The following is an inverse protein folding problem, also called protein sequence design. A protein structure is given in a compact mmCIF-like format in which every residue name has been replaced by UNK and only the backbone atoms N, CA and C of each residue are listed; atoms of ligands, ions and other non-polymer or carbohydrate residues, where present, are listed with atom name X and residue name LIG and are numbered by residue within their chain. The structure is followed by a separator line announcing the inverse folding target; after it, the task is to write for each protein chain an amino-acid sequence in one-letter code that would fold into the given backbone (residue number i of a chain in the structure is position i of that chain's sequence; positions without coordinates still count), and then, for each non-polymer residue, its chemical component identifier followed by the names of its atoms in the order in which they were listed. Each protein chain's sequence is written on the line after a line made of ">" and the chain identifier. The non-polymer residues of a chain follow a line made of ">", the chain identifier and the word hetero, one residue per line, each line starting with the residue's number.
data_IF_588601787037
#
_entry.id   IF_588601787037
#
_cell.length_a   1.000
_cell.length_b   1.000
_cell.length_c   1.000
_cell.angle_alpha   90.00
_cell.angle_beta   90.00
_cell.angle_gamma   90.00
#
_symmetry.space_group_name_H-M   'P 1'
#
loop_
_entity.id
_entity.type
_entity.pdbx_description
1 polymer ?
#
# COMPACT_ATOMS: atom_id res chain seq x y z
N UNK A 1 -2.05 5.68 -25.46
CA UNK A 1 -1.19 5.52 -24.47
C UNK A 1 -2.37 5.46 -23.62
N UNK A 2 -2.06 5.04 -22.16
CA UNK A 2 -3.08 4.75 -21.15
C UNK A 2 -3.28 5.81 -20.58
N UNK A 3 -4.78 6.08 -19.71
CA UNK A 3 -4.90 7.65 -19.10
C UNK A 3 -4.04 8.00 -17.80
N UNK A 4 -3.52 6.89 -17.02
CA UNK A 4 -2.42 7.70 -16.47
C UNK A 4 -1.07 7.23 -16.47
N UNK A 5 -0.62 6.93 -17.67
CA UNK A 5 0.78 6.49 -18.59
C UNK A 5 1.66 7.73 -17.57
N UNK A 6 2.54 7.76 -16.71
CA UNK A 6 3.82 8.56 -16.27
C UNK A 6 3.11 8.74 -14.78
N UNK A 7 1.95 8.42 -14.37
CA UNK A 7 1.82 8.50 -12.90
C UNK A 7 2.51 7.31 -11.93
N UNK A 8 3.19 8.22 -11.12
CA UNK A 8 3.81 6.95 -10.29
C UNK A 8 2.78 6.86 -8.61
N UNK A 9 2.74 5.68 -8.57
CA UNK A 9 2.04 5.89 -7.16
C UNK A 9 2.57 4.79 -5.94
N UNK A 10 3.28 4.85 -4.81
CA UNK A 10 3.52 4.44 -3.72
C UNK A 10 2.70 3.13 -3.10
N UNK A 11 2.55 2.37 -3.04
CA UNK A 11 1.11 1.42 -2.42
C UNK A 11 1.99 0.88 -0.89
N UNK A 12 1.78 0.98 -0.38
CA UNK A 12 2.05 0.33 1.60
C UNK A 12 0.54 0.26 1.69
N UNK A 13 0.07 -1.42 1.00
CA UNK A 13 -1.06 -1.83 1.77
C UNK A 13 -1.36 -3.41 1.57
N UNK A 14 -2.63 -3.73 2.36
CA UNK A 14 -2.01 -5.26 2.51
C UNK A 14 -3.43 -5.98 2.17
N UNK A 15 -3.75 -7.10 2.02
CA UNK A 15 -4.94 -7.88 2.02
C UNK A 15 -6.23 -7.48 0.60
N UNK A 16 -6.59 -6.75 0.80
CA UNK A 16 -8.48 -6.06 -0.17
C UNK A 16 -7.91 -5.00 -0.68
N UNK A 17 -8.92 -4.35 0.42
CA UNK A 17 -9.29 -2.74 -0.24
C UNK A 17 -8.24 -1.77 -0.67
N UNK A 18 -6.76 -1.45 -0.53
CA UNK A 18 -5.80 -0.65 -0.86
C UNK A 18 -5.54 -1.83 -2.57
N UNK A 19 -5.35 -3.08 -1.99
CA UNK A 19 -4.28 -3.43 -3.48
C UNK A 19 -5.58 -3.04 -4.69
N UNK A 20 -7.04 -3.69 -4.14
CA UNK A 20 -7.69 -3.72 -5.16
C UNK A 20 -7.97 -2.21 -6.14
N UNK A 21 -7.71 -1.34 -4.70
CA UNK A 21 -8.24 0.09 -5.22
C UNK A 21 -6.99 0.13 -6.54
N UNK A 22 -5.37 0.16 -5.75
CA UNK A 22 -4.38 0.43 -6.77
C UNK A 22 -3.93 -0.61 -7.85
N UNK A 23 -4.48 -1.91 -8.13
CA UNK A 23 -5.12 -2.45 -9.24
C UNK A 23 -5.67 -2.10 -10.26
N UNK A 24 -6.92 -0.97 -9.90
CA UNK A 24 -7.06 -0.51 -11.33
C UNK A 24 -5.91 0.84 -11.61
N UNK A 25 -5.66 1.64 -10.78
CA UNK A 25 -4.76 2.30 -11.18
C UNK A 25 -3.85 1.52 -12.27
N UNK A 26 -2.83 0.67 -11.88
CA UNK A 26 -2.17 -0.24 -12.38
C UNK A 26 -2.69 -0.67 -13.96
N UNK A 27 -3.99 -0.88 -14.19
CA UNK A 27 -4.55 -1.34 -15.04
C UNK A 27 -4.65 -0.68 -16.17
N UNK A 28 -4.65 1.11 -15.00
CA UNK A 28 -4.61 1.92 -16.26
C UNK A 28 -3.72 2.92 -16.94
N UNK A 29 -2.15 1.99 -16.57
CA UNK A 29 -1.01 2.49 -16.93
C UNK A 29 -0.39 3.23 -15.49
N UNK A 30 -1.06 3.23 -14.85
CA UNK A 30 0.07 3.99 -13.49
C UNK A 30 0.24 3.03 -13.17
N UNK A 31 2.39 3.26 -12.84
CA UNK A 31 3.55 3.15 -12.78
C UNK A 31 3.24 2.84 -10.59
N UNK A 32 2.71 1.41 -10.43
CA UNK A 32 2.31 1.04 -8.88
C UNK A 32 3.19 0.22 -8.49
N UNK A 33 4.05 0.97 -7.18
CA UNK A 33 4.93 0.17 -6.23
C UNK A 33 4.53 -0.34 -4.95
N UNK A 34 4.25 -1.50 -4.96
CA UNK A 34 3.67 -1.67 -3.89
C UNK A 34 4.64 -2.18 -2.89
N UNK A 35 5.26 -1.80 -2.11
CA UNK A 35 5.92 -1.70 -0.88
C UNK A 35 5.45 -2.58 0.61
N UNK A 36 6.39 -3.49 0.60
CA UNK A 36 5.61 -4.59 1.76
C UNK A 36 7.04 -4.79 2.62
N UNK A 37 6.56 -5.11 4.01
CA UNK A 37 7.63 -5.54 5.32
C UNK A 37 7.88 -6.73 5.17
N UNK A 38 9.05 -6.57 4.99
CA UNK A 38 9.96 -7.65 5.11
C UNK A 38 9.86 -8.85 6.77
N UNK A 39 9.60 -8.04 7.64
CA UNK A 39 9.49 -8.77 8.86
C UNK A 39 8.20 -9.38 8.89
N UNK A 40 7.54 -9.38 8.46
CA UNK A 40 5.73 -9.84 7.93
C UNK A 40 5.96 -11.28 6.78
N UNK A 41 6.86 -11.37 6.09
CA UNK A 41 7.01 -12.02 5.08
C UNK A 41 6.13 -11.06 3.70
N UNK A 42 5.74 -10.30 3.98
CA UNK A 42 5.21 -9.13 2.69
C UNK A 42 3.84 -8.98 2.87
N UNK A 43 2.77 -9.34 1.88
CA UNK A 43 1.68 -8.71 1.83
C UNK A 43 1.13 -10.35 2.85
N UNK A 44 0.31 -10.39 3.89
CA UNK A 44 -0.67 -11.53 4.75
C UNK A 44 -1.38 -12.48 3.35
N UNK A 45 -2.19 -11.42 2.06
CA UNK A 45 -2.62 -12.23 1.25
C UNK A 45 -1.81 -13.21 0.85
N UNK A 46 -0.31 -13.00 0.58
CA UNK A 46 0.60 -14.64 -0.03
C UNK A 46 0.74 -15.38 0.49
N UNK A 47 -0.41 -15.54 1.61
CA UNK A 47 -0.31 -16.97 2.44
C UNK A 47 -2.21 -17.15 2.65
N UNK A 48 -2.82 -16.65 1.69
CA UNK A 48 -4.18 -16.85 2.17
C UNK A 48 -4.52 -17.90 0.74
N UNK A 49 -4.99 -19.49 1.31
CA UNK A 49 -5.28 -20.81 0.37
C UNK A 49 -6.79 -20.33 0.24
N UNK A 50 -7.55 -21.31 -0.88
CA UNK A 50 -6.95 -22.18 -0.81
C UNK A 50 -6.10 -22.67 -1.67
N UNK A 51 -5.42 -22.11 -3.07
CA UNK A 51 -4.54 -22.26 -4.07
C UNK A 51 -3.41 -21.28 -4.20
N UNK A 52 -2.38 -21.36 -4.08
CA UNK A 52 -1.39 -21.85 -4.30
C UNK A 52 -0.16 -21.82 -5.63
N UNK A 53 -0.17 -20.94 -6.66
CA UNK A 53 0.92 -21.10 -7.51
C UNK A 53 2.22 -21.14 -7.00
N UNK A 54 2.64 -20.72 -6.10
CA UNK A 54 3.98 -21.52 -5.38
C UNK A 54 4.27 -20.70 -3.74
N UNK A 55 5.40 -20.96 -3.26
CA UNK A 55 5.62 -20.73 -1.82
C UNK A 55 5.29 -19.06 -2.23
N UNK A 56 4.60 -18.68 -0.81
CA UNK A 56 4.60 -17.29 -0.55
C UNK A 56 3.60 -16.71 -1.86
N UNK A 57 2.86 -17.20 -2.74
CA UNK A 57 2.03 -16.53 -3.99
C UNK A 57 0.97 -17.17 -3.71
N UNK A 58 0.07 -17.00 -3.43
CA UNK A 58 -1.31 -17.38 -3.70
C UNK A 58 -2.43 -16.62 -4.80
N UNK A 59 -3.33 -17.40 -4.98
CA UNK A 59 -4.17 -17.02 -6.32
C UNK A 59 -5.02 -15.63 -5.80
N UNK A 60 -5.36 -15.24 -4.25
CA UNK A 60 -5.64 -14.59 -3.94
C UNK A 60 -4.89 -13.10 -4.06
N UNK A 61 -3.86 -13.42 -3.65
CA UNK A 61 -2.54 -12.06 -3.88
C UNK A 61 -2.40 -12.18 -5.42
N UNK A 62 -2.58 -12.29 -6.11
CA UNK A 62 -2.49 -12.68 -7.97
C UNK A 62 -3.64 -11.88 -8.41
N UNK A 63 -4.99 -11.91 -7.90
CA UNK A 63 -6.23 -11.52 -8.02
C UNK A 63 -5.89 -9.90 -8.00
N UNK A 64 -5.64 -9.56 -6.68
CA UNK A 64 -5.36 -7.95 -6.42
C UNK A 64 -3.67 -7.43 -6.67
N UNK A 65 -2.77 -8.07 -7.34
CA UNK A 65 -1.46 -7.19 -7.44
C UNK A 65 -1.57 -7.03 -9.07
N UNK A 66 -2.13 -7.63 -9.91
CA UNK A 66 -1.91 -7.53 -11.26
C UNK A 66 -1.35 -6.45 -12.03
N UNK A 67 -0.18 -6.05 -12.21
CA UNK A 67 0.52 -5.14 -13.29
C UNK A 67 1.06 -4.28 -11.99
N UNK A 68 1.42 -4.43 -10.91
CA UNK A 68 2.10 -3.44 -9.99
C UNK A 68 3.64 -4.69 -9.96
N UNK A 69 4.49 -3.58 -9.35
CA UNK A 69 5.93 -3.90 -8.88
C UNK A 69 5.87 -3.91 -7.62
N UNK A 70 7.02 -4.99 -6.90
CA UNK A 70 6.84 -5.34 -5.60
C UNK A 70 8.22 -4.91 -4.86
N UNK A 71 8.51 -4.16 -3.91
CA UNK A 71 9.53 -3.43 -3.25
C UNK A 71 9.69 -3.91 -1.86
N UNK A 72 10.94 -5.11 -1.25
CA UNK A 72 10.54 -4.85 -0.03
C UNK A 72 11.52 -3.68 0.87
N UNK A 73 10.50 -2.64 2.06
CA UNK A 73 11.06 -1.96 2.45
C UNK A 73 10.51 -1.98 4.10
N UNK A 74 11.34 -2.09 5.21
CA UNK A 74 11.06 -1.61 5.93
C UNK A 74 11.27 -0.54 6.77
N UNK A 75 9.84 0.09 6.68
CA UNK A 75 9.13 1.07 7.01
C UNK A 75 9.54 1.75 8.79
N UNK A 76 10.34 0.92 9.47
CA UNK A 76 10.25 0.97 11.08
C UNK A 76 11.72 1.66 10.90
N UNK A 77 12.79 0.98 10.21
CA UNK A 77 13.73 1.30 10.33
C UNK A 77 14.20 2.86 9.37
N UNK A 78 15.25 3.76 10.45
CA UNK A 78 15.89 4.80 9.76
C UNK A 78 16.05 4.87 7.83
N UNK A 79 16.57 3.47 7.62
CA UNK A 79 17.15 3.44 6.36
C UNK A 79 16.15 3.32 5.55
N UNK A 80 15.21 2.27 6.10
CA UNK A 80 13.78 1.88 5.04
C UNK A 80 13.32 3.22 5.13
N UNK A 81 12.94 4.41 5.77
CA UNK A 81 12.35 5.61 5.87
C UNK A 81 13.05 6.37 4.70
N UNK A 82 14.13 6.64 4.91
CA UNK A 82 15.40 7.61 3.92
C UNK A 82 15.28 6.86 2.14
N UNK A 83 15.09 5.63 1.88
CA UNK A 83 14.69 4.90 1.09
C UNK A 83 13.49 5.63 0.61
N UNK A 84 12.30 5.11 1.43
CA UNK A 84 11.07 5.45 0.80
C UNK A 84 11.01 6.94 0.60
N UNK A 85 11.54 7.55 1.57
CA UNK A 85 11.37 9.40 1.00
C UNK A 85 11.80 9.73 -0.16
N UNK A 86 13.25 8.71 -0.49
CA UNK A 86 13.61 9.25 -2.09
C UNK A 86 13.05 8.75 -3.32
N UNK A 87 12.20 8.04 -2.90
CA UNK A 87 10.88 7.28 -3.71
C UNK A 87 9.74 8.20 -3.67
N UNK A 88 9.49 8.40 -2.36
CA UNK A 88 8.22 9.81 -2.43
C UNK A 88 8.91 11.36 -3.22
N UNK A 89 9.98 11.26 -3.17
CA UNK A 89 10.35 12.72 -4.64
C UNK A 89 9.96 12.37 -6.14
N UNK A 90 10.26 11.41 -6.34
CA UNK A 90 9.46 11.21 -7.68
C UNK A 90 8.65 10.48 -7.83
N UNK A 91 7.37 10.56 -6.92
CA UNK A 91 5.86 9.75 -6.88
C UNK A 91 4.70 10.63 -7.17
N UNK A 92 3.79 10.70 -7.66
CA UNK A 92 2.64 11.53 -7.97
C UNK A 92 1.46 11.38 -6.23
N UNK A 93 1.85 9.95 -6.01
CA UNK A 93 0.88 9.67 -5.18
C UNK A 93 1.43 8.49 -3.72
N UNK A 94 0.78 8.49 -3.06
CA UNK A 94 1.28 7.37 -1.80
C UNK A 94 -0.36 6.87 -1.13
N UNK A 95 -0.49 5.72 -1.61
CA UNK A 95 -1.62 5.11 -0.81
C UNK A 95 -1.58 4.04 0.26
N UNK A 96 -2.26 3.72 1.20
CA UNK A 96 -2.29 3.07 2.44
C UNK A 96 -3.38 2.70 2.79
N UNK A 97 -3.96 1.16 3.10
CA UNK A 97 -4.59 0.62 3.55
C UNK A 97 -4.81 0.07 4.95
N UNK A 98 -3.96 0.72 5.61
CA UNK A 98 -3.45 0.33 7.02
C UNK A 98 -4.20 0.87 8.15
N UNK A 99 -4.32 0.67 9.64
CA UNK A 99 -5.79 1.11 10.66
C UNK A 99 -5.45 2.11 11.35
N UNK A 100 -6.18 2.70 11.44
CA UNK A 100 -5.81 3.79 12.52
C UNK A 100 -4.61 4.84 12.51
N UNK A 101 -3.65 4.72 13.63
CA UNK A 101 -2.48 5.64 14.19
C UNK A 101 -1.75 4.83 12.77
N UNK A 102 -1.67 4.11 12.54
CA UNK A 102 -0.23 3.05 11.82
C UNK A 102 0.55 3.94 10.55
N UNK A 103 -0.44 4.57 10.11
CA UNK A 103 -0.21 5.75 8.71
C UNK A 103 0.96 6.60 9.12
N UNK A 104 0.49 7.40 10.40
CA UNK A 104 1.01 8.90 10.60
C UNK A 104 2.27 7.86 11.36
N UNK A 105 2.07 7.36 12.23
CA UNK A 105 3.36 6.60 12.85
C UNK A 105 5.10 5.92 11.63
N UNK A 106 4.44 5.72 10.69
CA UNK A 106 4.98 5.02 9.53
C UNK A 106 5.36 6.86 8.91
N UNK A 107 4.65 7.75 8.80
CA UNK A 107 4.95 8.58 7.88
C UNK A 107 4.44 8.89 6.56
N UNK A 108 3.41 8.10 6.79
CA UNK A 108 2.63 7.97 5.19
C UNK A 108 1.60 8.98 4.74
N UNK A 109 1.19 9.61 5.82
CA UNK A 109 -0.42 10.76 5.64
C UNK A 109 0.81 12.07 4.89
N UNK A 110 -0.53 12.94 4.54
CA UNK A 110 -0.09 14.33 4.00
C UNK A 110 1.32 14.71 4.67
N UNK A 111 0.92 15.35 6.09
CA UNK A 111 1.55 16.03 7.03
C UNK A 111 3.71 15.66 7.47
N UNK A 112 3.65 14.65 7.09
CA UNK A 112 4.73 13.73 7.19
C UNK A 112 5.71 14.25 5.93
N UNK A 113 4.93 13.70 4.90
CA UNK A 113 5.43 13.61 4.02
C UNK A 113 5.41 14.52 2.75
N UNK A 114 5.01 16.01 3.13
CA UNK A 114 4.85 17.07 2.47
C UNK A 114 5.66 18.37 2.59
N UNK A 115 7.00 17.70 3.31
CA UNK A 115 8.46 18.90 3.50
C UNK A 115 8.88 17.64 2.33
N UNK A 116 8.91 16.48 1.79
CA UNK A 116 9.80 15.99 0.51
C UNK A 116 9.07 16.01 -0.38
N UNK A 117 7.92 15.94 -0.76
CA UNK A 117 7.44 16.33 -1.67
C UNK A 117 5.90 17.02 -1.71
N UNK A 118 5.93 18.72 -1.63
CA UNK A 118 4.60 19.09 -0.77
C UNK A 118 3.16 19.03 -2.21
N UNK A 119 3.33 18.30 -3.35
CA UNK A 119 2.56 17.71 -4.37
C UNK A 119 2.12 16.39 -4.09
N UNK A 120 3.02 16.13 -3.21
CA UNK A 120 2.41 14.48 -3.07
C UNK A 120 0.79 14.33 -2.85
N UNK A 121 0.29 13.33 -3.33
CA UNK A 121 -1.49 12.79 -2.79
C UNK A 121 -1.39 11.62 -1.68
N UNK A 122 -1.80 11.85 -0.71
CA UNK A 122 -1.95 10.78 0.57
C UNK A 122 -3.14 9.82 0.10
N UNK A 123 -3.83 9.55 -0.08
CA UNK A 123 -4.73 7.96 0.16
C UNK A 123 -4.82 7.21 0.95
N UNK A 124 -5.96 6.64 1.52
CA UNK A 124 -5.92 6.20 2.69
C UNK A 124 -7.54 5.48 2.39
N UNK A 125 -7.70 4.36 1.40
CA UNK A 125 -9.29 3.44 1.59
C UNK A 125 -8.51 2.50 2.90
N UNK A 126 -9.93 2.56 3.07
CA UNK A 126 -9.79 2.22 4.60
C UNK A 126 -11.51 1.52 4.65
N UNK A 127 -11.59 0.12 5.11
CA UNK A 127 -13.30 -0.67 5.01
C UNK A 127 -13.76 0.43 6.45
N UNK A 128 -13.04 0.93 7.59
CA UNK A 128 -14.08 1.50 8.26
C UNK A 128 -13.18 2.70 8.69
N UNK A 129 -13.14 4.23 9.50
CA UNK A 129 -13.26 4.79 10.19
C UNK A 129 -12.51 5.24 11.51
N UNK A 130 -12.55 4.24 12.20
CA UNK A 130 -12.66 4.08 13.78
C UNK A 130 -11.58 3.29 14.24
N UNK A 131 -11.11 3.80 15.03
CA UNK A 131 -9.73 3.12 15.91
C UNK A 131 -10.02 1.74 16.23
N UNK A 132 -11.12 1.86 16.81
CA UNK A 132 -11.83 0.37 17.14
C UNK A 132 -13.45 0.40 16.09
N UNK A 133 -13.75 -1.28 16.01
CA UNK A 133 -14.70 -1.14 16.10
C UNK A 133 -16.18 -0.91 17.31
N UNK A 134 -17.27 -0.40 16.46
CA UNK A 134 -18.23 -0.92 17.39
C UNK A 134 -18.62 -1.82 17.51
N UNK A 135 -18.37 -2.17 19.07
CA UNK A 135 -19.17 -3.68 19.75
C UNK A 135 -20.39 -3.16 19.91
N UNK A 136 -21.59 -3.35 19.03
CA UNK A 136 -23.46 -3.50 19.28
C UNK A 136 -23.23 -4.54 19.73
N UNK A 137 -23.37 -4.90 21.12
CA UNK A 137 -24.19 -5.92 21.27
C UNK A 137 -26.11 -5.33 21.55
N UNK A 138 -26.31 -6.55 21.02
CA UNK A 138 -27.68 -6.56 20.66
C UNK A 138 -28.01 -7.70 21.71
N UNK A 139 -28.40 -7.24 22.74
CA UNK A 139 -29.06 -8.33 23.57
C UNK A 139 -30.56 -8.40 23.33
#
# INVERSE_FOLDING_TARGET
>A
MQPLTGVRVLAVEQYGAGPFGTMYLANQGAEVIKIENPRDGGDMSRAVGPYFLGPDDSEFFQSFNANKHSMTIDLQKDAGQQLFHELVKTADAVSNNLRGDVPEKLGLDYNSLKSVNPKIVCAHPVSYTHLTLPTTYHV
#
